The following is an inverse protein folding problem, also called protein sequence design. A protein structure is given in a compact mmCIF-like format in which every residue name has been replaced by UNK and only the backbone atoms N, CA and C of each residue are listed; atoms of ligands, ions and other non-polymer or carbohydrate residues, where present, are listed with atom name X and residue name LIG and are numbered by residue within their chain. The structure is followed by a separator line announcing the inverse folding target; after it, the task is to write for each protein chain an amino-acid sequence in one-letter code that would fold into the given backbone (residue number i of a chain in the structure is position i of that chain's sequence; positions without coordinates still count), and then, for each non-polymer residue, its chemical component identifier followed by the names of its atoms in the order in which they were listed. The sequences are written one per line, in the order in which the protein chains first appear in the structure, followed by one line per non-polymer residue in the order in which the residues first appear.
data_IF_545565873711
#
_entry.id   IF_545565873711
#
_cell.length_a   1.000
_cell.length_b   1.000
_cell.length_c   1.000
_cell.angle_alpha   90.00
_cell.angle_beta   90.00
_cell.angle_gamma   90.00
#
_symmetry.space_group_name_H-M   'P 1'
#
loop_
_entity.id
_entity.type
_entity.pdbx_description
1 polymer ?
#
# COMPACT_ATOMS: atom_id res chain seq x y z
N UNK A 1 -6.18 -7.29 -1.53
CA UNK A 1 -5.95 -6.34 -1.09
C UNK A 1 -4.72 -5.41 -2.00
N UNK A 2 -3.47 -6.27 -1.57
CA UNK A 2 -2.12 -5.68 -2.16
C UNK A 2 -1.91 -6.45 -3.22
N UNK A 3 -2.34 -7.66 -4.01
CA UNK A 3 -2.78 -7.60 -5.06
C UNK A 3 -3.05 -6.28 -5.97
N UNK A 4 -3.75 -5.69 -5.71
CA UNK A 4 -5.04 -4.83 -6.34
C UNK A 4 -4.37 -3.31 -6.47
N UNK A 5 -3.47 -3.01 -5.83
CA UNK A 5 -3.03 -2.41 -5.31
C UNK A 5 -1.76 -1.56 -6.93
N UNK A 6 -1.18 -2.74 -6.90
CA UNK A 6 -0.49 -3.64 -7.94
C UNK A 6 -1.38 -3.45 -9.18
N UNK A 7 -2.50 -3.86 -9.47
CA UNK A 7 -3.47 -4.24 -10.63
C UNK A 7 -4.11 -3.12 -11.06
N UNK A 8 -4.37 -2.32 -10.27
CA UNK A 8 -4.97 -0.97 -10.79
C UNK A 8 -3.95 0.31 -10.99
N UNK A 9 -2.67 0.10 -10.84
CA UNK A 9 -1.14 0.69 -10.66
C UNK A 9 -1.73 1.95 -10.06
N UNK A 10 -2.11 1.45 -8.35
CA UNK A 10 -2.31 2.59 -7.77
C UNK A 10 -0.99 3.67 -7.57
N UNK A 11 -0.64 4.98 -7.19
CA UNK A 11 0.10 5.46 -6.58
C UNK A 11 0.07 6.78 -6.28
N UNK A 12 0.88 7.71 -5.81
CA UNK A 12 0.69 8.43 -4.58
C UNK A 12 1.02 7.81 -3.05
N UNK A 13 -0.02 8.80 -2.94
CA UNK A 13 0.62 8.30 -0.90
C UNK A 13 -1.16 7.25 -0.86
N UNK A 14 -0.74 6.35 -0.04
CA UNK A 14 -2.01 5.47 0.30
C UNK A 14 -2.33 5.11 1.86
N UNK A 15 -3.27 5.17 2.05
CA UNK A 15 -3.39 5.05 3.72
C UNK A 15 -4.49 3.78 3.99
N UNK A 16 -3.98 2.65 4.66
CA UNK A 16 -5.12 1.89 5.07
C UNK A 16 -5.81 1.62 6.17
N UNK A 17 -6.70 1.56 7.00
CA UNK A 17 -7.16 1.37 8.07
C UNK A 17 -7.45 -0.62 8.25
N UNK A 18 -6.32 -0.47 9.25
CA UNK A 18 -6.64 -1.90 9.50
C UNK A 18 -7.86 -2.42 10.56
N UNK A 19 -8.57 -3.23 10.74
CA UNK A 19 -9.19 -3.79 11.74
C UNK A 19 -8.56 -4.48 12.87
N UNK A 20 -7.00 -4.48 12.74
CA UNK A 20 -6.32 -5.16 13.57
C UNK A 20 -6.20 -4.36 15.11
N UNK A 21 -6.51 -5.42 16.26
CA UNK A 21 -6.56 -4.54 17.18
C UNK A 21 -5.43 -4.50 18.09
N UNK A 22 -4.84 -5.15 17.62
CA UNK A 22 -2.70 -5.11 18.86
C UNK A 22 -1.92 -5.28 18.02
N UNK A 23 -0.87 -4.31 18.54
CA UNK A 23 0.58 -3.79 18.07
C UNK A 23 1.18 -4.89 17.17
N UNK A 24 1.07 -6.54 17.70
CA UNK A 24 2.11 -7.76 17.39
C UNK A 24 1.20 -8.08 16.01
N UNK A 25 0.44 -7.76 15.56
CA UNK A 25 -0.47 -8.00 14.64
C UNK A 25 -0.32 -7.44 13.54
N UNK A 26 -0.14 -5.98 13.88
CA UNK A 26 0.01 -4.46 13.44
C UNK A 26 1.46 -5.09 12.68
N UNK A 27 2.50 -4.84 13.68
CA UNK A 27 3.71 -5.49 13.32
C UNK A 27 3.91 -6.36 11.98
N UNK A 28 3.28 -7.18 12.20
CA UNK A 28 3.24 -8.47 11.28
C UNK A 28 2.89 -7.90 10.19
N UNK A 29 1.69 -7.70 9.76
CA UNK A 29 1.10 -6.89 8.82
C UNK A 29 2.10 -6.01 8.02
N UNK A 30 2.87 -5.14 8.74
CA UNK A 30 3.68 -4.26 8.10
C UNK A 30 5.02 -5.11 7.53
N UNK A 31 5.66 -6.11 7.75
CA UNK A 31 6.46 -6.98 7.81
C UNK A 31 5.63 -7.50 6.11
N UNK A 32 4.55 -8.35 6.28
CA UNK A 32 4.07 -8.70 4.76
C UNK A 32 4.16 -7.63 3.76
N UNK A 33 3.80 -6.40 4.04
CA UNK A 33 3.41 -5.37 3.11
C UNK A 33 4.74 -5.49 2.68
N UNK A 34 5.74 -4.96 3.27
CA UNK A 34 6.90 -4.63 3.03
C UNK A 34 7.46 -6.31 1.79
N UNK A 35 7.49 -7.20 2.47
CA UNK A 35 7.92 -8.73 1.43
C UNK A 35 6.83 -8.68 0.14
N UNK A 36 5.98 -8.14 0.22
CA UNK A 36 5.07 -7.88 -0.93
C UNK A 36 5.24 -7.06 -2.09
N UNK A 37 5.56 -6.12 -1.58
CA UNK A 37 6.01 -4.36 -2.53
C UNK A 37 8.07 -5.31 -2.66
N UNK A 38 8.74 -5.88 -1.99
CA UNK A 38 9.96 -6.36 -2.47
C UNK A 38 10.14 -6.57 -4.09
N UNK A 39 9.28 -6.81 -4.72
CA UNK A 39 9.23 -6.96 -6.25
C UNK A 39 8.50 -6.23 -7.20
N UNK A 40 7.81 -5.13 -6.58
CA UNK A 40 6.96 -4.25 -7.39
C UNK A 40 8.37 -3.01 -8.43
N UNK A 41 7.16 -3.26 -9.44
CA UNK A 41 8.37 -2.91 -10.70
C UNK A 41 8.23 -0.88 -10.09
N UNK A 42 6.98 -0.43 -9.26
CA UNK A 42 7.05 0.79 -8.72
C UNK A 42 7.91 0.91 -7.49
N UNK A 43 8.44 1.73 -7.41
CA UNK A 43 9.29 1.95 -5.80
C UNK A 43 7.89 2.29 -4.62
N UNK A 44 8.21 1.43 -3.93
CA UNK A 44 7.10 1.32 -2.93
C UNK A 44 7.53 1.85 -1.22
N UNK A 45 7.17 2.55 -0.46
CA UNK A 45 7.97 2.62 0.42
C UNK A 45 6.83 2.39 1.47
N UNK A 46 7.06 1.59 2.68
CA UNK A 46 5.96 1.29 3.51
C UNK A 46 6.23 1.50 5.03
N UNK A 47 5.83 2.84 5.53
CA UNK A 47 6.39 3.89 6.49
C UNK A 47 5.70 2.99 7.84
N UNK A 48 5.06 2.42 8.04
CA UNK A 48 4.33 1.27 9.32
C UNK A 48 3.00 2.53 9.43
N UNK A 49 3.01 2.59 10.84
CA UNK A 49 1.65 2.81 11.41
C UNK A 49 1.56 4.66 12.15
N UNK A 50 0.61 5.30 12.07
CA UNK A 50 0.45 6.68 12.61
C UNK A 50 -0.02 5.98 13.72
N UNK A 51 0.37 7.55 15.02
CA UNK A 51 -0.37 7.33 16.38
C UNK A 51 -1.83 6.81 16.39
N UNK A 52 -2.53 6.99 15.30
CA UNK A 52 -3.96 7.09 14.93
C UNK A 52 -4.38 5.69 14.47
N UNK A 53 -3.42 4.46 14.43
CA UNK A 53 -3.74 3.12 13.87
C UNK A 53 -3.83 2.99 12.49
N UNK A 54 -3.71 4.26 12.01
CA UNK A 54 -3.24 4.02 10.01
C UNK A 54 -2.18 3.67 9.66
N UNK A 55 -2.06 2.24 8.50
CA UNK A 55 -0.72 2.27 7.93
C UNK A 55 -1.02 3.30 6.59
N UNK A 56 0.46 3.93 6.62
CA UNK A 56 0.91 4.68 5.42
C UNK A 56 1.53 3.88 4.68
N UNK A 57 2.07 4.17 3.38
CA UNK A 57 2.56 3.83 2.11
C UNK A 57 2.70 4.44 0.86
N UNK A 58 3.54 4.97 0.21
CA UNK A 58 3.68 5.56 -0.92
C UNK A 58 4.56 4.67 -2.10
N UNK A 59 4.01 4.89 -3.50
CA UNK A 59 4.40 4.38 -4.43
C UNK A 59 4.15 5.39 -5.66
N UNK A 60 5.32 4.77 -6.33
CA UNK A 60 5.66 5.95 -7.30
C UNK A 60 5.06 5.92 -8.88
N UNK A 61 4.35 6.94 -9.15
CA UNK A 61 3.59 6.42 -10.21
C UNK A 61 4.65 6.33 -11.47
N UNK A 62 4.39 5.02 -12.41
CA UNK A 62 4.80 4.44 -13.29
C UNK A 62 3.98 4.94 -14.72
N UNK A 63 2.84 5.29 -14.78
CA UNK A 63 1.91 4.99 -15.50
C UNK A 63 0.56 5.53 -14.97
N UNK A 64 -0.44 5.71 -16.23
CA UNK A 64 -1.64 6.06 -15.44
C UNK A 64 -2.01 4.61 -14.63
N UNK A 65 -3.37 5.14 -13.54
CA UNK A 65 -4.15 3.78 -12.57
C UNK A 65 -5.24 3.33 -13.74
N UNK A 66 -5.75 2.30 -13.36
CA UNK A 66 -6.96 1.67 -14.22
C UNK A 66 -8.03 2.68 -14.51
N UNK A 67 -8.61 3.59 -13.00
CA UNK A 67 -9.41 4.41 -13.34
C UNK A 67 -9.59 5.38 -13.92
N UNK A 68 -8.18 6.22 -14.30
CA UNK A 68 -8.16 7.27 -15.46
C UNK A 68 -7.94 7.04 -16.64
N UNK A 69 -7.60 5.06 -17.04
CA UNK A 69 -7.38 4.94 -18.47
C UNK A 69 -9.14 4.82 -18.78
N UNK A 70 -9.78 4.15 -18.01
CA UNK A 70 -11.87 3.96 -18.22
C UNK A 70 -12.46 5.08 -17.96
N UNK A 71 -12.07 6.46 -17.91
CA UNK A 71 -12.17 7.70 -17.83
C UNK A 71 -12.11 8.64 -19.47
N UNK A 72 -11.39 7.65 -20.37
CA UNK A 72 -11.60 7.79 -21.81
C UNK A 72 -12.28 7.24 -22.79
#
# INVERSE_FOLDING_TARGET
MLSLIKLKNISGKVVIDPVASDHNTLRKLVGMLKNEFRDDLSITNVYGYTRGGLLELSRSRNDRSIDELNLN
#
